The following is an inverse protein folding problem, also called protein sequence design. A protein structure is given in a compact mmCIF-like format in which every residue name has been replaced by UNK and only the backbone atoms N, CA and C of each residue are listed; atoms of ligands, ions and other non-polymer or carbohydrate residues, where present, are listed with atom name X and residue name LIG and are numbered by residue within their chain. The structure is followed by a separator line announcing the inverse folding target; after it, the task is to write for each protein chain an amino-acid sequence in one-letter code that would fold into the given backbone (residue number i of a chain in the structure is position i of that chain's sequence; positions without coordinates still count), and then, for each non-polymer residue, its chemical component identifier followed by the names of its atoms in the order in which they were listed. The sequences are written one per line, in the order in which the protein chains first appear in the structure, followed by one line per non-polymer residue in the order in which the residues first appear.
data_IF_561255064775
#
_entry.id   IF_561255064775
#
_cell.length_a   1.000
_cell.length_b   1.000
_cell.length_c   1.000
_cell.angle_alpha   90.00
_cell.angle_beta   90.00
_cell.angle_gamma   90.00
#
_symmetry.space_group_name_H-M   'P 1'
#
loop_
_entity.id
_entity.type
_entity.pdbx_description
1 polymer ?
#
# COMPACT_ATOMS: atom_id res chain seq x y z
N UNK A 1 -7.67 9.97 -25.27
CA UNK A 1 -6.61 9.00 -24.20
C UNK A 1 -7.03 9.45 -22.68
N UNK A 2 -7.51 9.00 -21.99
CA UNK A 2 -7.52 9.32 -20.11
C UNK A 2 -5.90 9.03 -19.87
N UNK A 3 -5.80 10.32 -19.39
CA UNK A 3 -4.35 10.24 -18.60
C UNK A 3 -4.76 9.56 -17.51
N UNK A 4 -4.26 8.05 -17.27
CA UNK A 4 -4.21 7.56 -16.07
C UNK A 4 -3.30 8.19 -15.13
N UNK A 5 -3.98 8.88 -13.91
CA UNK A 5 -3.62 9.71 -12.53
C UNK A 5 -2.99 8.12 -12.12
N UNK A 6 -1.35 8.07 -12.11
CA UNK A 6 -0.38 7.50 -11.15
C UNK A 6 -0.60 7.94 -9.65
N UNK A 7 0.12 7.49 -8.82
CA UNK A 7 0.49 7.98 -7.86
C UNK A 7 1.08 6.84 -7.33
N UNK A 8 2.32 7.62 -5.93
CA UNK A 8 3.31 6.59 -5.62
C UNK A 8 3.01 5.63 -4.62
N UNK A 9 3.52 4.38 -4.85
CA UNK A 9 3.01 3.52 -3.47
C UNK A 9 2.76 4.59 -2.00
N UNK A 10 2.08 4.03 -1.40
CA UNK A 10 1.95 4.65 0.41
C UNK A 10 2.73 4.38 0.90
N UNK A 11 3.41 2.89 0.88
CA UNK A 11 4.45 2.83 1.44
C UNK A 11 6.21 3.78 1.36
N UNK A 12 6.62 3.99 2.63
CA UNK A 12 7.61 4.95 2.97
C UNK A 12 9.02 4.48 1.86
N UNK A 13 9.61 4.97 0.86
CA UNK A 13 10.62 4.48 0.40
C UNK A 13 10.53 3.67 -0.76
N UNK A 14 9.58 2.85 -0.88
CA UNK A 14 8.80 2.21 -2.00
C UNK A 14 9.27 3.22 -3.30
N UNK A 15 8.74 4.46 -3.34
CA UNK A 15 8.93 4.58 -5.22
C UNK A 15 8.11 4.51 -6.45
N UNK A 16 7.48 3.35 -5.98
CA UNK A 16 6.95 2.05 -7.21
C UNK A 16 5.66 3.24 -7.41
N UNK A 17 5.45 3.36 -9.16
CA UNK A 17 4.28 4.27 -9.41
C UNK A 17 2.84 3.24 -9.27
N UNK A 18 1.97 3.56 -9.28
CA UNK A 18 0.51 2.26 -8.83
C UNK A 18 -0.87 3.22 -9.59
N UNK A 19 -1.73 2.68 -9.67
CA UNK A 19 -2.78 3.25 -10.48
C UNK A 19 -3.37 3.97 -9.26
N UNK A 20 -3.43 4.94 -9.65
CA UNK A 20 -4.72 6.04 -8.71
C UNK A 20 -5.59 5.46 -7.63
N UNK A 21 -6.12 4.34 -8.08
CA UNK A 21 -7.51 3.35 -7.14
C UNK A 21 -5.95 2.56 -6.37
N UNK A 22 -5.01 2.06 -6.65
CA UNK A 22 -4.19 1.12 -5.92
C UNK A 22 -3.36 2.23 -4.85
N UNK A 23 -3.30 1.90 -3.85
CA UNK A 23 -2.69 2.57 -2.96
C UNK A 23 -1.86 1.81 -2.60
N UNK A 24 -0.89 0.19 -2.90
CA UNK A 24 -0.09 -0.15 -2.74
C UNK A 24 0.41 -1.09 -3.70
N UNK A 25 1.59 -1.25 -4.42
CA UNK A 25 2.11 -1.79 -5.58
C UNK A 25 2.68 -3.47 -5.45
N UNK A 26 2.57 -4.00 -6.02
CA UNK A 26 2.25 -5.51 -6.02
C UNK A 26 3.65 -6.06 -5.41
N UNK A 27 4.93 -5.53 -4.47
CA UNK A 27 5.43 -5.94 -4.18
C UNK A 27 5.40 -5.52 -2.19
N UNK A 28 4.81 -4.82 -2.02
CA UNK A 28 4.48 -3.77 -0.76
C UNK A 28 2.99 -4.85 -0.60
N UNK A 29 2.12 -4.81 -1.51
CA UNK A 29 1.12 -5.94 -0.88
C UNK A 29 1.60 -7.37 -0.94
N UNK A 30 2.46 -8.12 -1.17
CA UNK A 30 2.85 -9.34 -1.09
C UNK A 30 3.77 -9.25 0.63
N UNK A 31 4.67 -8.34 1.01
CA UNK A 31 4.93 -8.48 2.29
C UNK A 31 3.76 -8.04 3.42
N UNK A 32 2.65 -7.96 2.90
CA UNK A 32 1.39 -8.03 4.18
C UNK A 32 1.28 -9.12 4.74
N UNK A 33 0.65 -9.22 5.80
CA UNK A 33 -0.27 -10.51 6.11
C UNK A 33 -1.17 -10.93 5.87
N UNK A 34 -1.47 -12.56 5.58
CA UNK A 34 -2.58 -12.72 5.02
C UNK A 34 -3.82 -12.28 5.28
N UNK A 35 -3.75 -11.91 6.87
CA UNK A 35 -5.33 -11.28 7.34
C UNK A 35 -5.98 -9.94 6.40
N UNK A 36 -4.97 -9.31 6.50
CA UNK A 36 -5.11 -7.56 6.46
C UNK A 36 -5.12 -7.85 4.79
N UNK A 37 -4.32 -8.86 4.26
CA UNK A 37 -4.71 -8.92 2.28
C UNK A 37 -6.19 -9.53 2.33
N UNK A 38 -6.43 -10.33 2.97
CA UNK A 38 -8.19 -11.28 3.15
C UNK A 38 -8.98 -9.82 3.39
N UNK A 39 -8.93 -8.82 3.94
CA UNK A 39 -9.88 -8.22 4.30
C UNK A 39 -10.22 -7.19 3.85
N UNK A 40 -8.52 -6.38 2.83
CA UNK A 40 -8.73 -5.85 1.39
C UNK A 40 -9.47 -6.91 0.06
N UNK A 41 -8.98 -7.50 0.22
CA UNK A 41 -10.23 -8.71 -1.29
C UNK A 41 -11.17 -8.60 -0.58
N UNK A 42 -12.16 -8.94 0.27
CA UNK A 42 -13.21 -9.14 1.01
C UNK A 42 -13.90 -7.69 0.70
N UNK A 43 -13.61 -6.63 1.06
CA UNK A 43 -14.04 -5.37 0.99
C UNK A 43 -14.13 -4.83 -0.50
N UNK A 44 -13.06 -5.57 -1.24
CA UNK A 44 -13.75 -5.20 -2.75
C UNK A 44 -14.41 -6.42 -3.23
N UNK A 45 -14.69 -7.64 -3.28
CA UNK A 45 -15.68 -8.43 -3.51
C UNK A 45 -17.00 -7.37 -2.92
N UNK A 46 -17.02 -7.09 -2.07
CA UNK A 46 -18.15 -6.47 -1.33
C UNK A 46 -18.22 -4.92 -2.23
N UNK A 47 -17.71 -4.64 -3.22
CA UNK A 47 -17.49 -3.12 -4.01
C UNK A 47 -17.38 -2.09 -2.74
N UNK A 48 -16.49 -2.29 -1.44
CA UNK A 48 -17.19 -1.50 -0.27
C UNK A 48 -15.98 -0.19 -0.57
N UNK A 49 -15.53 0.47 -1.99
CA UNK A 49 -14.41 1.10 -2.08
C UNK A 49 -13.70 2.04 -0.58
N UNK A 50 -14.84 2.82 -0.16
CA UNK A 50 -14.60 3.41 0.93
C UNK A 50 -13.41 2.45 1.76
N UNK A 51 -14.17 1.81 2.59
CA UNK A 51 -13.55 -0.14 2.97
C UNK A 51 -12.03 -0.23 2.40
N UNK A 52 -12.33 -0.71 1.33
CA UNK A 52 -10.77 -0.88 0.64
C UNK A 52 -9.92 0.31 0.75
N UNK A 53 -10.13 1.58 0.62
CA UNK A 53 -9.20 2.55 0.88
C UNK A 53 -8.51 2.86 1.93
N UNK A 54 -9.76 2.23 3.06
CA UNK A 54 -9.00 2.83 5.10
C UNK A 54 -8.40 1.70 5.18
N UNK A 55 -8.84 0.09 4.77
CA UNK A 55 -8.02 -0.88 4.50
C UNK A 55 -6.71 -1.31 4.46
N UNK A 56 -6.16 -0.28 2.98
CA UNK A 56 -5.14 -0.40 2.08
C UNK A 56 -4.38 0.78 2.88
N UNK A 57 -4.58 1.80 3.18
CA UNK A 57 -4.02 2.82 3.93
C UNK A 57 -3.63 2.57 5.37
N UNK A 58 -4.35 1.92 6.08
CA UNK A 58 -3.77 1.07 7.10
C UNK A 58 -3.01 -0.25 7.39
N UNK A 59 -3.07 -0.90 5.70
CA UNK A 59 -1.97 -2.23 5.75
C UNK A 59 -0.90 -1.15 5.17
N UNK A 60 -0.50 0.12 4.66
CA UNK A 60 0.35 0.88 4.35
C UNK A 60 1.06 1.49 5.79
N UNK A 61 0.29 1.83 6.71
CA UNK A 61 0.87 2.11 8.44
C UNK A 61 1.55 1.09 8.91
N UNK A 62 1.16 0.00 8.64
CA UNK A 62 1.65 -1.43 9.24
C UNK A 62 2.70 -1.76 8.63
N UNK A 63 2.98 -1.36 7.49
CA UNK A 63 4.29 -1.63 6.75
C UNK A 63 5.84 -0.74 6.89
N UNK A 64 4.71 0.46 6.95
CA UNK A 64 5.46 1.43 7.61
C UNK A 64 6.48 1.35 8.62
N UNK A 65 5.40 0.73 9.75
CA UNK A 65 5.95 0.30 10.99
C UNK A 65 6.57 -0.71 11.33
N UNK A 66 6.59 -1.53 10.50
CA UNK A 66 7.03 -2.79 10.86
C UNK A 66 7.66 -4.03 9.34
N UNK A 67 7.78 -2.90 8.77
CA UNK A 67 8.51 -3.59 7.40
C UNK A 67 9.88 -3.49 7.32
N UNK A 68 10.91 -4.29 6.77
CA UNK A 68 12.60 -4.48 7.10
C UNK A 68 12.81 -2.98 5.76
N UNK A 69 11.88 -2.73 4.60
CA UNK A 69 12.24 -1.80 3.71
C UNK A 69 11.54 -0.56 4.34
N UNK A 70 10.79 -0.41 5.71
CA UNK A 70 10.32 0.98 5.99
C UNK A 70 11.76 1.53 7.26
N UNK A 71 12.60 0.20 7.81
CA UNK A 71 13.75 0.36 8.20
C UNK A 71 14.35 0.77 7.30
N UNK A 72 14.82 0.13 6.36
CA UNK A 72 15.97 0.50 5.17
C UNK A 72 15.69 2.14 4.76
N UNK A 73 14.44 2.49 4.64
CA UNK A 73 14.05 3.72 4.43
C UNK A 73 13.96 4.89 5.39
N UNK A 74 13.98 4.32 6.47
CA UNK A 74 14.23 4.86 8.10
C UNK A 74 15.79 5.50 8.05
N UNK A 75 16.90 4.51 7.61
CA UNK A 75 18.07 4.47 7.42
C UNK A 75 18.86 5.70 6.56
N UNK A 76 17.38 5.79 5.27
CA UNK A 76 18.46 6.32 4.12
C UNK A 76 17.79 7.84 4.08
N UNK A 77 16.94 8.14 5.07
CA UNK A 77 16.31 9.29 5.28
C UNK A 77 16.91 10.25 6.75
N UNK A 78 18.03 9.47 7.35
CA UNK A 78 19.22 9.84 8.67
C UNK A 78 20.09 10.57 8.17
N UNK A 79 20.54 10.48 6.29
CA UNK A 79 21.75 11.10 6.11
C UNK A 79 21.62 12.88 5.63
#
# INVERSE_FOLDING_TARGET
MARRRHQLCAVRGCGTAVEAWQHLCGRCWRLLPADQRAAIVAARQERAFHIVSRLAIRAADWLNAHSPQAEAARRQGEA
#
